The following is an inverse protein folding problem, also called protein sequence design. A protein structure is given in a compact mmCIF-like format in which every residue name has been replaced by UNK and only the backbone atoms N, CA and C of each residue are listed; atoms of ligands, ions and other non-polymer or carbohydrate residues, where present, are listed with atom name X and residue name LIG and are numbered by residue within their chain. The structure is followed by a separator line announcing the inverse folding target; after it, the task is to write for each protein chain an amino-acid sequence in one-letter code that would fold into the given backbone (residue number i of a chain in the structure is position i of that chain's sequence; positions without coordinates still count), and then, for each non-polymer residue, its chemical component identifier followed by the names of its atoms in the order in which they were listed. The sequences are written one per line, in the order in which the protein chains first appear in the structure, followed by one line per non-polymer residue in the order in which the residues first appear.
data_IF_592947314764
#
_entry.id   IF_592947314764
#
_cell.length_a   1.000
_cell.length_b   1.000
_cell.length_c   1.000
_cell.angle_alpha   90.00
_cell.angle_beta   90.00
_cell.angle_gamma   90.00
#
_symmetry.space_group_name_H-M   'P 1'
#
loop_
_entity.id
_entity.type
_entity.pdbx_description
1 polymer ?
#
# COMPACT_ATOMS: atom_id res chain seq x y z
N UNK A 1 6.20 -17.42 7.97
CA UNK A 1 4.82 -16.83 7.03
C UNK A 1 4.87 -15.24 7.10
N UNK A 2 4.77 -14.66 8.22
CA UNK A 2 4.66 -13.25 8.03
C UNK A 2 5.90 -12.14 7.21
N UNK A 3 7.37 -12.65 7.10
CA UNK A 3 8.20 -12.40 6.69
C UNK A 3 8.14 -12.34 4.87
N UNK A 4 7.16 -13.34 4.79
CA UNK A 4 7.16 -13.75 3.20
C UNK A 4 5.88 -12.87 2.79
N UNK A 5 5.03 -12.40 3.49
CA UNK A 5 3.84 -11.44 3.36
C UNK A 5 4.14 -9.60 3.35
N UNK A 6 5.15 -9.49 4.12
CA UNK A 6 5.54 -8.34 3.70
C UNK A 6 6.98 -7.86 2.52
N UNK A 7 7.48 -9.15 2.35
CA UNK A 7 8.10 -9.28 1.31
C UNK A 7 7.31 -8.79 -0.14
N UNK A 8 6.31 -9.34 -0.15
CA UNK A 8 4.98 -9.52 -1.42
C UNK A 8 4.41 -8.17 -1.69
N UNK A 9 4.34 -7.35 -0.83
CA UNK A 9 3.47 -6.13 -0.33
C UNK A 9 4.81 -5.41 -0.35
N UNK A 10 5.75 -5.45 -0.05
CA UNK A 10 6.74 -4.40 -0.77
C UNK A 10 6.84 -4.52 -2.39
N UNK A 11 7.37 -5.29 -2.65
CA UNK A 11 7.36 -5.68 -4.22
C UNK A 11 5.90 -5.08 -5.11
N UNK A 12 4.65 -4.94 -4.82
CA UNK A 12 3.99 -3.90 -5.02
C UNK A 12 4.00 -2.32 -5.19
N UNK A 13 4.98 -1.83 -4.18
CA UNK A 13 5.16 -0.83 -4.05
C UNK A 13 6.64 -0.19 -4.65
N UNK A 14 7.69 -1.01 -5.07
CA UNK A 14 8.59 -0.75 -5.53
C UNK A 14 8.39 -0.13 -7.16
N UNK A 15 8.60 1.21 -7.54
CA UNK A 15 8.56 1.49 -8.67
C UNK A 15 10.08 1.38 -9.24
N UNK A 16 10.67 1.01 -10.80
CA UNK A 16 11.28 1.21 -11.47
C UNK A 16 12.95 2.63 -10.76
N UNK A 17 12.14 4.13 -10.66
CA UNK A 17 12.69 4.71 -10.15
C UNK A 17 13.53 4.75 -8.59
N UNK A 18 12.49 4.53 -7.81
CA UNK A 18 12.74 3.31 -6.34
C UNK A 18 13.91 2.75 -6.63
N UNK A 19 13.52 2.07 -7.09
CA UNK A 19 14.60 0.16 -7.37
C UNK A 19 16.22 0.82 -7.49
N UNK A 20 16.47 1.74 -8.75
CA UNK A 20 17.87 1.92 -9.08
C UNK A 20 18.00 3.28 -8.51
N UNK A 21 17.19 4.05 -8.00
CA UNK A 21 17.95 4.93 -6.43
C UNK A 21 18.54 4.09 -5.36
N UNK A 22 17.58 3.42 -4.49
CA UNK A 22 18.17 2.56 -3.73
C UNK A 22 19.67 1.47 -4.00
N UNK A 23 19.26 1.08 -5.31
CA UNK A 23 20.32 0.17 -5.83
C UNK A 23 21.84 1.40 -5.77
N UNK A 24 21.67 2.66 -6.48
CA UNK A 24 22.41 3.24 -6.08
C UNK A 24 23.17 4.07 -5.03
N UNK A 25 22.26 4.38 -4.16
CA UNK A 25 22.65 4.96 -2.67
C UNK A 25 23.45 3.57 -2.02
N UNK A 26 23.10 2.00 -1.92
CA UNK A 26 23.13 0.91 -1.23
C UNK A 26 24.37 0.27 -1.90
N UNK A 27 25.48 -0.52 -1.69
CA UNK A 27 26.14 -1.33 -2.08
C UNK A 27 25.95 -2.79 -1.85
N UNK A 28 24.81 -3.06 -2.47
CA UNK A 28 24.04 -4.52 -1.45
C UNK A 28 25.06 -5.84 -1.71
N UNK A 29 25.06 -6.83 -0.93
CA UNK A 29 25.87 -8.11 -0.86
C UNK A 29 25.10 -8.62 -2.32
N UNK A 30 25.39 -9.85 -2.78
CA UNK A 30 24.65 -10.27 -4.01
C UNK A 30 23.77 -11.36 -3.74
N UNK A 31 23.49 -11.69 -2.21
CA UNK A 31 22.24 -12.35 -2.02
C UNK A 31 21.16 -11.23 -1.75
N UNK A 32 21.50 -9.61 -1.40
CA UNK A 32 20.12 -9.08 -1.65
C UNK A 32 19.91 -8.07 -2.62
N UNK A 33 21.16 -8.28 -3.42
CA UNK A 33 20.77 -7.68 -4.80
C UNK A 33 19.76 -9.19 -5.63
N UNK A 34 20.07 -10.31 -5.48
CA UNK A 34 18.98 -11.18 -5.71
C UNK A 34 17.73 -11.11 -5.87
N UNK A 35 17.69 -11.02 -4.59
CA UNK A 35 16.00 -10.67 -3.59
C UNK A 35 15.61 -9.06 -4.14
N UNK A 36 16.35 -8.49 -4.22
CA UNK A 36 16.01 -6.89 -4.85
C UNK A 36 15.55 -7.17 -6.42
N UNK A 37 16.54 -7.69 -6.83
CA UNK A 37 15.95 -7.95 -8.47
C UNK A 37 15.07 -8.77 -8.45
N UNK A 38 14.33 -9.57 -7.34
CA UNK A 38 12.81 -10.17 -7.49
C UNK A 38 11.67 -9.47 -7.33
N UNK A 39 12.03 -8.87 -6.27
CA UNK A 39 11.05 -7.70 -6.08
C UNK A 39 10.98 -6.52 -6.78
N UNK A 40 11.84 -6.38 -7.66
CA UNK A 40 11.85 -5.37 -8.94
C UNK A 40 11.49 -5.65 -9.82
N UNK A 41 11.41 -6.85 -10.50
CA UNK A 41 10.93 -7.61 -11.37
C UNK A 41 9.05 -7.44 -11.29
N UNK A 42 9.01 -8.11 -9.95
CA UNK A 42 7.45 -7.62 -9.68
C UNK A 42 7.04 -6.11 -9.75
N UNK A 43 7.84 -5.15 -9.19
CA UNK A 43 7.16 -3.89 -9.89
C UNK A 43 7.15 -3.20 -11.14
N UNK A 44 8.31 -3.81 -12.21
CA UNK A 44 8.70 -3.94 -13.61
C UNK A 44 7.17 -4.34 -14.34
N UNK A 45 6.74 -5.26 -13.80
CA UNK A 45 5.68 -6.10 -14.61
C UNK A 45 4.31 -5.09 -14.61
N UNK A 46 4.66 -4.32 -13.73
CA UNK A 46 3.42 -3.08 -13.01
C UNK A 46 3.09 -1.88 -13.89
N UNK A 47 4.63 -1.93 -14.53
CA UNK A 47 5.04 -0.67 -14.83
C UNK A 47 3.80 -0.14 -15.99
N UNK A 48 3.53 -1.30 -16.80
CA UNK A 48 2.87 -0.83 -18.32
C UNK A 48 1.00 -0.39 -17.81
N UNK A 49 0.48 -1.50 -16.72
CA UNK A 49 -0.33 -1.14 -16.54
C UNK A 49 -0.57 0.19 -15.13
N UNK A 50 0.74 0.93 -14.78
CA UNK A 50 0.89 1.77 -14.21
C UNK A 50 0.25 2.91 -14.96
N UNK A 51 1.22 3.54 -16.21
CA UNK A 51 0.86 3.94 -17.09
C UNK A 51 -0.19 4.14 -17.73
N UNK A 52 -0.85 2.70 -18.05
CA UNK A 52 -2.58 2.87 -18.20
C UNK A 52 -3.60 3.57 -17.21
N UNK A 53 -3.51 3.30 -16.66
CA UNK A 53 -3.98 3.69 -15.10
C UNK A 53 -3.88 5.50 -15.00
N UNK A 54 -2.59 5.79 -15.47
CA UNK A 54 -2.14 7.45 -15.45
C UNK A 54 -2.43 8.07 -16.72
N UNK A 55 -2.30 7.12 -17.59
CA UNK A 55 -3.26 7.72 -18.71
C UNK A 55 -5.36 7.90 -18.70
N UNK A 56 -5.53 7.13 -18.26
CA UNK A 56 -7.13 7.19 -18.01
C UNK A 56 -7.37 7.84 -16.66
N UNK A 57 -6.86 8.05 -15.74
CA UNK A 57 -7.38 8.73 -14.41
C UNK A 57 -6.50 9.69 -14.03
N UNK A 58 -5.23 9.92 -14.96
CA UNK A 58 -4.10 11.06 -14.33
C UNK A 58 -4.02 12.55 -14.12
N UNK A 59 -5.66 12.68 -15.49
CA UNK A 59 -6.08 13.97 -15.23
C UNK A 59 -6.93 14.62 -14.55
N UNK A 60 -7.91 13.30 -14.16
CA UNK A 60 -8.98 13.41 -13.14
C UNK A 60 -8.44 13.44 -11.50
N UNK A 61 -7.06 12.76 -11.50
CA UNK A 61 -6.31 12.79 -10.09
C UNK A 61 -5.72 13.86 -9.94
N UNK A 62 -5.07 14.58 -10.99
CA UNK A 62 -4.70 15.69 -10.83
C UNK A 62 -5.56 17.26 -10.26
N UNK A 63 -7.05 17.04 -10.94
CA UNK A 63 -7.86 18.29 -10.80
C UNK A 63 -8.61 18.11 -9.41
N UNK A 64 -8.71 16.79 -8.78
CA UNK A 64 -9.26 16.51 -7.48
C UNK A 64 -8.80 17.69 -6.61
N UNK A 65 -9.04 18.46 -6.04
CA UNK A 65 -8.91 19.46 -4.41
C UNK A 65 -9.00 18.07 -3.21
N UNK A 66 -8.10 18.26 -2.41
CA UNK A 66 -8.47 17.54 -1.27
C UNK A 66 -8.69 18.22 -0.10
N UNK A 67 -9.58 18.14 0.49
CA UNK A 67 -9.72 19.09 1.93
C UNK A 67 -8.82 19.29 2.47
N UNK A 68 -9.55 21.00 3.01
CA UNK A 68 -7.84 22.05 3.61
C UNK A 68 -7.56 21.74 5.27
N UNK A 69 -8.87 20.57 5.35
CA UNK A 69 -8.76 20.30 7.02
C UNK A 69 -8.44 18.73 7.60
N UNK A 70 -7.54 18.27 6.90
CA UNK A 70 -7.23 16.74 7.20
C UNK A 70 -7.31 16.71 8.47
N UNK A 71 -7.93 15.50 9.19
CA UNK A 71 -7.68 14.77 10.40
C UNK A 71 -7.02 13.76 10.68
N UNK A 72 -5.75 14.37 12.17
CA UNK A 72 -4.63 13.83 12.19
C UNK A 72 -5.53 12.93 13.39
N UNK A 73 -4.88 11.85 13.64
CA UNK A 73 -5.33 10.74 14.77
C UNK A 73 -3.55 10.35 14.79
N UNK A 74 -2.84 11.24 16.19
CA UNK A 74 -1.78 10.91 16.60
C UNK A 74 -2.11 10.14 18.35
N UNK A 75 -1.49 8.99 18.35
CA UNK A 75 -1.10 8.78 19.70
C UNK A 75 0.29 7.63 19.72
N UNK A 76 0.19 6.99 21.47
CA UNK A 76 1.16 6.62 21.41
C UNK A 76 0.67 5.16 21.20
N UNK A 77 1.88 3.67 21.34
CA UNK A 77 1.48 2.76 20.94
C UNK A 77 0.86 2.42 21.65
N UNK A 78 -0.30 1.33 20.89
CA UNK A 78 -1.36 0.48 21.72
C UNK A 78 -2.46 1.16 22.91
N UNK A 79 -2.79 2.80 21.97
CA UNK A 79 -3.82 3.39 23.10
C UNK A 79 -4.75 3.64 22.28
N UNK A 80 -4.86 2.98 21.29
CA UNK A 80 -6.12 2.71 20.49
C UNK A 80 -6.54 3.52 18.90
N UNK A 81 -4.96 3.90 18.50
CA UNK A 81 -5.16 4.56 17.71
C UNK A 81 -6.10 4.04 16.31
N UNK A 82 -5.68 2.74 15.91
CA UNK A 82 -6.60 1.89 15.17
C UNK A 82 -7.65 1.70 15.13
N UNK A 83 -8.64 1.90 16.41
CA UNK A 83 -10.03 1.58 16.66
C UNK A 83 -10.52 2.92 16.48
N UNK A 84 -9.76 4.14 16.72
CA UNK A 84 -10.34 5.77 16.42
C UNK A 84 -10.42 6.00 15.04
N UNK A 85 -8.82 5.82 14.54
CA UNK A 85 -9.28 5.45 12.67
C UNK A 85 -10.30 4.49 12.43
N UNK A 86 -10.67 3.81 12.82
CA UNK A 86 -11.73 2.64 12.58
C UNK A 86 -12.80 3.46 12.27
N UNK A 87 -13.49 4.16 13.48
CA UNK A 87 -14.52 4.53 13.72
C UNK A 87 -14.93 6.06 13.00
N UNK A 88 -14.00 7.07 12.55
CA UNK A 88 -13.51 8.00 11.73
C UNK A 88 -13.56 7.37 10.90
N UNK A 89 -13.36 6.76 10.09
CA UNK A 89 -13.42 6.06 9.00
C UNK A 89 -14.48 5.48 8.60
N UNK A 90 -15.87 5.01 9.78
CA UNK A 90 -17.15 4.45 9.38
C UNK A 90 -18.00 5.85 9.01
N UNK A 91 -17.70 7.43 8.78
CA UNK A 91 -18.53 8.58 8.67
C UNK A 91 -18.13 8.44 7.01
N UNK A 92 -19.69 8.65 6.13
CA UNK A 92 -19.57 8.56 5.18
C UNK A 92 -19.14 9.71 4.42
N UNK A 93 -18.82 10.84 4.60
CA UNK A 93 -18.08 12.34 4.68
C UNK A 93 -16.70 11.84 4.36
N UNK A 94 -16.03 10.99 5.48
CA UNK A 94 -14.56 10.26 5.81
C UNK A 94 -13.81 9.87 4.65
N UNK A 95 -12.64 10.62 3.82
CA UNK A 95 -11.99 9.90 2.97
C UNK A 95 -10.69 9.37 3.11
N UNK A 96 -10.51 8.19 3.29
CA UNK A 96 -9.75 6.99 4.09
C UNK A 96 -8.63 6.11 3.16
N UNK A 97 -7.60 6.31 2.97
CA UNK A 97 -6.96 5.22 2.63
C UNK A 97 -7.37 4.01 2.83
N UNK A 98 -7.19 3.24 1.68
CA UNK A 98 -8.17 1.57 2.29
C UNK A 98 -6.46 0.23 1.67
N UNK A 99 -6.36 -0.62 2.30
CA UNK A 99 -5.51 -1.62 2.65
C UNK A 99 -5.20 -1.81 1.29
N UNK A 100 -6.43 -2.01 0.21
CA UNK A 100 -6.26 -2.64 -0.80
C UNK A 100 -5.54 -1.31 -2.03
N UNK A 101 -5.59 -0.33 -1.63
CA UNK A 101 -5.30 0.94 -2.49
C UNK A 101 -3.72 1.12 -2.24
N UNK A 102 -3.74 0.80 -1.29
CA UNK A 102 -1.79 1.21 -0.47
C UNK A 102 -1.13 0.44 -0.75
N UNK A 103 -1.48 -1.06 -1.53
CA UNK A 103 -0.20 -2.05 -1.51
C UNK A 103 0.45 -1.74 -2.72
N UNK A 104 -0.53 -1.02 -3.98
CA UNK A 104 0.28 -0.89 -5.37
C UNK A 104 -0.76 0.19 -5.92
N UNK A 105 -0.33 1.66 -5.71
CA UNK A 105 -1.26 2.43 -5.68
C UNK A 105 -0.87 2.51 -7.18
N UNK A 106 0.44 2.71 -7.70
CA UNK A 106 0.47 2.73 -9.35
C UNK A 106 -0.73 2.03 -10.46
N UNK A 107 -1.14 0.86 -9.69
CA UNK A 107 -1.66 0.54 -10.21
C UNK A 107 -3.25 -0.03 -9.77
N UNK A 108 -3.51 0.50 -8.47
CA UNK A 108 -4.66 0.07 -7.70
C UNK A 108 -6.21 0.37 -8.21
N UNK A 109 -6.01 1.35 -9.18
CA UNK A 109 -7.76 1.76 -10.00
C UNK A 109 -7.95 0.60 -10.89
N UNK A 110 -6.88 0.00 -11.50
CA UNK A 110 -7.22 -0.87 -12.37
C UNK A 110 -7.55 -2.08 -12.18
N UNK A 111 -6.58 -2.77 -10.88
CA UNK A 111 -6.29 -3.98 -10.74
C UNK A 111 -7.30 -4.14 -9.00
N UNK A 112 -8.01 -3.26 -8.70
CA UNK A 112 -8.70 -3.09 -7.53
C UNK A 112 -9.46 -4.30 -7.18
N UNK A 113 -9.99 -5.28 -8.10
CA UNK A 113 -10.97 -6.41 -7.80
C UNK A 113 -9.87 -7.29 -7.86
N UNK A 114 -8.12 -7.68 -8.18
CA UNK A 114 -8.00 -8.71 -8.98
C UNK A 114 -6.67 -8.24 -6.86
N UNK A 115 -6.56 -7.18 -6.87
CA UNK A 115 -5.77 -6.88 -5.43
C UNK A 115 -6.65 -7.77 -4.18
N UNK A 116 -7.46 -7.08 -4.14
CA UNK A 116 -8.84 -7.67 -2.89
C UNK A 116 -9.31 -9.12 -3.06
N UNK A 117 -8.79 -9.46 -4.49
CA UNK A 117 -9.08 -11.06 -4.32
C UNK A 117 -7.73 -11.84 -3.79
N UNK A 118 -6.21 -11.24 -4.13
CA UNK A 118 -4.75 -11.67 -3.71
C UNK A 118 -5.13 -11.49 -2.19
N UNK A 119 -5.24 -10.01 -1.86
CA UNK A 119 -5.06 -9.70 0.08
C UNK A 119 -5.94 -10.90 0.65
N UNK A 120 -7.35 -11.15 0.26
CA UNK A 120 -8.14 -11.98 0.83
C UNK A 120 -7.80 -13.29 1.30
N UNK A 121 -6.70 -13.69 -0.17
CA UNK A 121 -6.59 -15.12 0.00
C UNK A 121 -5.00 -14.99 0.96
N UNK A 122 -4.10 -13.95 1.02
CA UNK A 122 -2.95 -13.95 1.74
C UNK A 122 -2.75 -13.53 3.03
N UNK A 123 -4.19 -12.65 3.59
CA UNK A 123 -4.51 -12.24 4.56
C UNK A 123 -4.92 -13.11 5.54
N UNK A 124 -4.57 -13.35 6.56
CA UNK A 124 -4.97 -14.12 8.02
C UNK A 124 -6.76 -13.34 8.29
N UNK A 125 -6.89 -14.13 9.43
CA UNK A 125 -8.59 -12.93 9.82
C UNK A 125 -8.53 -12.06 10.64
N UNK A 126 -7.43 -12.74 11.33
CA UNK A 126 -7.33 -11.75 12.39
C UNK A 126 -5.37 -11.07 12.32
N UNK A 127 -5.33 -9.77 13.25
CA UNK A 127 -4.06 -9.23 13.10
C UNK A 127 -3.10 -9.93 13.42
N UNK A 128 -2.03 -10.29 13.22
CA UNK A 128 -1.11 -11.34 14.11
C UNK A 128 -0.69 -10.84 15.56
N UNK A 129 -0.75 -9.40 15.50
CA UNK A 129 -0.17 -8.23 16.23
C UNK A 129 -1.31 -8.14 17.77
N UNK A 130 -2.76 -8.15 17.06
CA UNK A 130 -3.56 -7.91 18.21
C UNK A 130 -4.95 -8.51 18.06
N UNK A 131 -5.06 -9.47 17.56
CA UNK A 131 -5.85 -10.35 17.16
C UNK A 131 -7.38 -9.54 16.48
N UNK A 132 -7.15 -8.28 16.26
CA UNK A 132 -8.38 -7.89 15.28
C UNK A 132 -8.54 -8.13 14.12
N UNK A 133 -9.86 -8.63 14.13
CA UNK A 133 -10.45 -8.69 12.15
C UNK A 133 -10.08 -7.36 11.51
N UNK A 134 -9.40 -7.70 10.28
CA UNK A 134 -9.03 -6.65 9.27
C UNK A 134 -9.20 -7.33 8.03
N UNK A 135 -9.46 -6.76 7.02
CA UNK A 135 -9.89 -6.89 5.41
C UNK A 135 -9.25 -6.28 4.32
N UNK A 136 -8.91 -6.22 3.20
CA UNK A 136 -8.61 -5.63 2.29
C UNK A 136 -8.85 -3.97 1.85
N UNK A 137 -10.55 -4.32 2.45
CA UNK A 137 -11.23 -2.54 2.64
C UNK A 137 -11.47 -1.73 3.81
N UNK A 138 -10.52 -2.33 4.66
CA UNK A 138 -10.17 -1.88 6.23
C UNK A 138 -9.74 -0.28 5.78
N UNK A 139 -9.65 0.82 6.58
CA UNK A 139 -8.62 1.36 6.75
C UNK A 139 -7.15 1.19 6.79
N UNK A 140 -6.29 1.66 6.38
CA UNK A 140 -5.08 1.79 5.97
C UNK A 140 -4.49 3.09 6.93
N UNK A 141 -3.68 2.48 8.52
CA UNK A 141 -2.58 3.14 9.01
C UNK A 141 -1.57 3.85 7.62
N UNK A 142 -1.45 5.16 7.95
CA UNK A 142 -0.40 5.98 6.91
C UNK A 142 1.17 5.25 6.88
N UNK A 143 1.59 4.49 7.52
CA UNK A 143 2.80 4.43 7.71
C UNK A 143 3.07 3.02 6.02
N UNK A 144 1.71 3.21 5.71
CA UNK A 144 2.16 1.87 4.35
C UNK A 144 1.67 2.76 3.49
N UNK A 145 0.86 3.47 3.62
CA UNK A 145 0.42 4.30 2.29
C UNK A 145 1.56 5.46 2.01
N UNK A 146 2.14 5.97 2.60
CA UNK A 146 3.23 7.04 2.82
C UNK A 146 4.65 6.41 2.21
N UNK A 147 4.74 5.15 2.12
CA UNK A 147 6.02 4.89 1.80
C UNK A 147 6.50 4.47 0.24
#
# INVERSE_FOLDING_TARGET
MHRAIDRQVAGGCITPRTFFSALAMTRPSPSRLLRGLQLGLGGFCLVPIGCLQSLIWGRALRKLELPDDPVIVIGHWRSGTTYLHQLLAADPGAATARNALTVAPQVALLLKPLIIAVLNRLMTATRPIDAVPWSALDPQEDEIGLA
#
